data_IF_624262097355
#
_entry.id   IF_624262097355
#
_cell.length_a   1.000
_cell.length_b   1.000
_cell.length_c   1.000
_cell.angle_alpha   90.00
_cell.angle_beta   90.00
_cell.angle_gamma   90.00
#
_symmetry.space_group_name_H-M   'P 1'
#
loop_
_entity.id
_entity.type
_entity.pdbx_description
1 polymer ?
#
# COMPACT_ATOMS: atom_id res chain seq x y z
N UNK A 1 35.29 1.62 2.68
CA UNK A 1 34.14 0.86 2.23
C UNK A 1 32.88 0.98 2.28
N UNK A 2 32.39 1.78 1.29
CA UNK A 2 30.94 1.81 0.83
C UNK A 2 29.88 1.04 1.19
N UNK A 3 29.55 0.87 2.02
CA UNK A 3 27.87 -0.06 2.98
C UNK A 3 27.54 -0.12 1.43
N UNK A 4 27.33 -1.01 0.97
CA UNK A 4 26.03 -1.49 -0.37
C UNK A 4 24.84 -1.20 0.59
N UNK A 5 24.26 -0.31 0.09
CA UNK A 5 23.10 0.53 0.55
C UNK A 5 22.19 -0.51 -0.35
N UNK A 6 21.13 -1.43 0.64
CA UNK A 6 19.73 -1.72 -0.17
C UNK A 6 19.03 -1.13 -0.33
N UNK A 7 17.96 -1.00 -1.38
CA UNK A 7 16.88 -0.31 -1.89
C UNK A 7 15.43 -1.26 -1.04
N UNK A 8 14.91 -0.43 -0.38
CA UNK A 8 13.24 -0.56 0.33
C UNK A 8 12.58 -0.09 -0.62
N UNK A 9 11.78 -0.96 -1.12
CA UNK A 9 10.68 -0.43 -2.44
C UNK A 9 9.19 -1.09 -1.54
N UNK A 10 8.38 -0.17 -1.58
CA UNK A 10 6.63 -0.50 -1.61
C UNK A 10 6.33 -0.05 -2.95
N UNK A 11 5.19 -1.14 -3.05
CA UNK A 11 4.36 -0.93 -4.16
C UNK A 11 3.08 -1.50 -4.39
N UNK A 12 2.26 -0.89 -4.87
CA UNK A 12 0.57 -1.39 -5.18
C UNK A 12 0.52 -1.33 -6.33
N UNK A 13 -0.55 -1.98 -6.88
CA UNK A 13 -1.06 -1.49 -8.08
C UNK A 13 -2.54 -2.48 -8.40
N UNK A 14 -3.57 -1.73 -8.55
CA UNK A 14 -4.98 -2.58 -8.85
C UNK A 14 -4.74 -2.58 -10.33
N UNK A 15 -5.16 -3.80 -10.83
CA UNK A 15 -5.40 -4.52 -12.39
C UNK A 15 -6.01 -5.76 -12.04
N UNK A 16 -6.67 -6.25 -13.16
CA UNK A 16 -7.06 -7.39 -13.13
C UNK A 16 -6.01 -8.29 -13.61
N UNK A 17 -5.64 -9.52 -12.74
CA UNK A 17 -4.77 -10.81 -13.06
C UNK A 17 -5.71 -11.88 -13.03
N UNK A 18 -5.81 -12.49 -14.30
CA UNK A 18 -6.81 -13.84 -14.38
C UNK A 18 -6.48 -14.79 -14.08
N UNK A 19 -5.07 -15.10 -13.80
CA UNK A 19 -4.39 -16.56 -13.02
C UNK A 19 -3.44 -15.77 -12.06
N UNK A 20 -3.69 -15.07 -10.86
CA UNK A 20 -2.63 -14.66 -9.91
C UNK A 20 -1.62 -15.92 -9.49
N UNK A 21 -2.03 -17.11 -9.38
CA UNK A 21 -1.15 -18.24 -8.94
C UNK A 21 0.06 -18.65 -10.04
N UNK A 22 -0.43 -18.30 -11.42
CA UNK A 22 0.44 -18.68 -12.17
C UNK A 22 1.27 -17.37 -12.13
N UNK A 23 1.16 -16.40 -11.98
CA UNK A 23 2.43 -15.04 -11.45
C UNK A 23 3.53 -15.44 -10.70
N UNK A 24 2.56 -16.37 -9.25
CA UNK A 24 3.90 -16.23 -8.12
C UNK A 24 4.56 -16.85 -7.91
N UNK A 25 4.85 -18.40 -8.75
CA UNK A 25 6.54 -19.07 -9.14
C UNK A 25 7.49 -18.60 -9.38
N UNK A 26 7.12 -17.83 -10.75
CA UNK A 26 8.21 -17.01 -11.78
C UNK A 26 8.83 -15.69 -10.90
N UNK A 27 8.18 -14.99 -10.40
CA UNK A 27 8.14 -13.99 -8.88
C UNK A 27 9.09 -14.20 -8.10
N UNK A 28 8.41 -15.64 -7.45
CA UNK A 28 9.76 -15.71 -6.28
C UNK A 28 10.96 -16.27 -6.50
N UNK A 29 10.98 -17.06 -7.64
CA UNK A 29 12.21 -17.70 -8.72
C UNK A 29 12.71 -16.09 -8.93
N UNK A 30 12.65 -15.48 -9.43
CA UNK A 30 13.61 -13.96 -9.81
C UNK A 30 13.77 -12.94 -8.17
N UNK A 31 12.94 -13.10 -7.47
CA UNK A 31 13.16 -12.18 -6.35
C UNK A 31 14.29 -13.20 -5.57
N UNK A 32 14.67 -14.39 -5.36
CA UNK A 32 15.42 -15.23 -4.82
C UNK A 32 16.87 -14.89 -5.66
N UNK A 33 16.74 -15.04 -6.61
CA UNK A 33 17.81 -15.50 -7.56
C UNK A 33 18.51 -13.79 -7.22
N UNK A 34 17.86 -12.87 -7.32
CA UNK A 34 17.93 -11.12 -7.27
C UNK A 34 18.63 -11.17 -5.72
N UNK A 35 18.47 -11.83 -4.88
CA UNK A 35 18.44 -11.41 -2.98
C UNK A 35 17.43 -10.51 -2.66
N UNK A 36 16.73 -10.62 -3.12
CA UNK A 36 15.22 -9.84 -2.89
C UNK A 36 14.34 -10.26 -1.74
N UNK A 37 14.10 -9.79 -0.22
CA UNK A 37 13.68 -10.36 0.60
C UNK A 37 12.25 -8.98 1.01
N UNK A 38 11.06 -10.09 1.67
CA UNK A 38 10.01 -9.27 1.86
C UNK A 38 8.78 -9.71 1.40
N UNK A 39 7.64 -9.28 1.24
CA UNK A 39 6.42 -9.98 1.04
C UNK A 39 6.17 -9.43 -0.33
N UNK A 40 5.25 -9.67 -1.06
CA UNK A 40 4.69 -9.63 -2.33
C UNK A 40 3.44 -10.41 -1.71
N UNK A 41 2.06 -9.77 -2.41
CA UNK A 41 0.63 -10.35 -2.06
C UNK A 41 0.28 -10.07 -3.28
N UNK A 42 0.05 -11.03 -4.16
CA UNK A 42 -1.24 -11.23 -5.46
C UNK A 42 -2.60 -11.47 -5.20
N UNK A 43 -3.28 -10.87 -6.04
CA UNK A 43 -5.26 -11.36 -5.74
C UNK A 43 -5.44 -11.11 -6.99
N UNK A 44 -6.79 -11.24 -7.33
CA UNK A 44 -7.04 -11.19 -9.05
C UNK A 44 -7.30 -9.51 -9.21
N UNK A 45 -7.22 -8.95 -7.92
CA UNK A 45 -7.50 -7.56 -8.27
C UNK A 45 -6.19 -6.45 -8.23
N UNK A 46 -5.19 -6.87 -8.02
CA UNK A 46 -3.77 -6.32 -8.51
C UNK A 46 -2.83 -7.21 -7.49
N UNK A 47 -1.34 -6.30 -7.29
CA UNK A 47 -0.31 -6.21 -6.37
C UNK A 47 0.11 -6.12 -5.61
N UNK A 48 0.52 -6.05 -4.29
CA UNK A 48 0.84 -5.04 -3.34
C UNK A 48 2.16 -6.03 -2.44
N UNK A 49 3.11 -5.20 -1.82
CA UNK A 49 4.32 -5.47 -1.32
C UNK A 49 4.99 -4.40 -0.54
N UNK A 50 6.44 -4.93 0.03
CA UNK A 50 7.47 -4.34 0.46
C UNK A 50 8.40 -4.93 0.54
N UNK A 51 9.54 -4.89 -0.27
CA UNK A 51 10.40 -5.73 -0.48
C UNK A 51 12.06 -4.97 -0.29
N UNK A 52 12.61 -5.34 0.16
CA UNK A 52 14.13 -4.79 -0.38
C UNK A 52 15.28 -6.05 -0.66
N UNK A 53 16.35 -4.92 -1.45
CA UNK A 53 17.05 -6.22 -1.92
C UNK A 53 18.61 -4.90 -2.72
N UNK A 54 19.39 -5.15 -3.63
CA UNK A 54 20.45 -5.07 -4.16
C UNK A 54 19.78 -4.10 -5.13
N UNK A 55 20.22 -2.73 -5.31
CA UNK A 55 19.58 -1.92 -6.50
C UNK A 55 19.17 -2.36 -7.62
N UNK A 56 20.38 -3.26 -8.50
CA UNK A 56 19.99 -3.68 -9.70
C UNK A 56 18.83 -4.99 -9.36
N UNK A 57 18.81 -5.75 -8.51
CA UNK A 57 17.57 -6.95 -8.11
C UNK A 57 16.45 -5.78 -7.88
N UNK A 58 16.31 -5.02 -7.47
CA UNK A 58 14.75 -4.12 -7.26
C UNK A 58 14.61 -3.73 -9.16
N UNK A 59 15.60 -3.03 -9.62
CA UNK A 59 14.83 -2.78 -10.98
C UNK A 59 14.44 -3.63 -12.03
N UNK A 60 15.51 -4.95 -11.90
CA UNK A 60 14.57 -6.34 -12.37
C UNK A 60 13.47 -6.76 -12.32
N UNK A 61 12.94 -6.29 -10.98
CA UNK A 61 12.15 -6.92 -10.15
C UNK A 61 10.44 -5.89 -10.68
N UNK A 62 11.28 -4.76 -10.71
CA UNK A 62 10.56 -4.11 -11.18
C UNK A 62 10.54 -3.79 -13.16
N UNK A 63 10.97 -4.60 -14.14
CA UNK A 63 11.04 -4.29 -15.12
C UNK A 63 10.08 -5.71 -15.36
N UNK A 64 10.04 -6.77 -14.63
CA UNK A 64 9.11 -7.71 -14.59
C UNK A 64 7.68 -7.70 -13.88
N UNK A 65 7.54 -6.70 -13.47
CA UNK A 65 6.38 -6.35 -12.56
C UNK A 65 5.73 -5.40 -14.00
N UNK A 66 6.11 -4.64 -14.55
CA UNK A 66 5.84 -3.57 -15.65
C UNK A 66 5.30 -4.72 -16.60
N UNK A 67 5.90 -5.58 -17.04
CA UNK A 67 5.57 -6.54 -17.84
C UNK A 67 4.46 -7.40 -17.69
N UNK A 68 3.68 -7.05 -16.55
CA UNK A 68 2.55 -8.13 -16.66
C UNK A 68 1.46 -7.35 -16.86
N UNK A 69 0.25 -8.29 -17.29
CA UNK A 69 -0.68 -7.36 -17.90
C UNK A 69 -1.44 -6.31 -16.76
N UNK A 70 -1.78 -4.61 -17.60
CA UNK A 70 -2.05 -4.02 -16.94
C UNK A 70 -0.96 -3.32 -15.87
N UNK A 71 0.06 -3.72 -15.63
CA UNK A 71 0.86 -2.73 -14.77
C UNK A 71 1.89 -2.14 -15.45
N UNK A 72 2.15 -1.48 -16.39
CA UNK A 72 2.85 -0.78 -16.96
C UNK A 72 2.95 0.90 -16.32
N UNK A 73 2.43 1.12 -16.01
CA UNK A 73 2.70 1.95 -14.91
C UNK A 73 2.90 2.20 -13.36
N UNK A 74 2.63 0.66 -12.83
CA UNK A 74 2.52 0.78 -11.25
C UNK A 74 3.38 1.78 -10.37
N UNK A 75 2.72 2.01 -9.53
CA UNK A 75 3.23 3.30 -8.11
C UNK A 75 4.35 2.26 -7.66
N UNK A 76 5.35 2.61 -7.15
CA UNK A 76 6.33 2.38 -5.79
C UNK A 76 7.12 3.23 -5.44
N UNK A 77 7.18 3.31 -4.33
CA UNK A 77 7.92 4.59 -3.22
C UNK A 77 9.57 3.32 -2.70
N UNK A 78 10.78 4.26 -3.07
CA UNK A 78 11.79 3.96 -2.48
C UNK A 78 12.43 4.60 -1.76
N UNK A 79 12.99 3.66 -0.02
CA UNK A 79 13.90 4.49 0.72
C UNK A 79 15.31 3.68 0.63
N UNK A 80 16.28 3.41 1.28
CA UNK A 80 17.45 2.63 1.23
C UNK A 80 17.40 2.40 3.24
N UNK A 81 18.29 1.00 3.51
CA UNK A 81 18.59 0.36 4.24
C UNK A 81 19.84 -0.12 4.29
N UNK A 82 20.71 0.43 5.45
CA UNK A 82 22.29 -0.21 5.91
C UNK A 82 22.29 -1.85 6.06
N UNK A 83 20.90 -2.42 6.24
CA UNK A 83 20.69 -4.25 7.04
C UNK A 83 19.62 -4.19 6.46
N UNK A 84 19.45 -5.20 5.95
CA UNK A 84 18.39 -6.40 5.38
C UNK A 84 17.04 -6.40 6.32
N UNK A 85 15.78 -5.73 6.16
CA UNK A 85 14.95 -5.57 6.81
C UNK A 85 13.93 -6.43 6.80
N UNK A 86 14.42 -7.55 6.37
CA UNK A 86 13.43 -8.73 6.00
C UNK A 86 14.06 -10.04 6.54
N UNK A 87 13.24 -11.02 6.88
CA UNK A 87 13.92 -12.28 7.10
C UNK A 87 14.38 -13.23 5.88
N UNK A 88 13.10 -13.10 5.35
CA UNK A 88 12.70 -14.19 3.92
C UNK A 88 12.05 -13.84 2.91
N UNK A 89 12.02 -13.98 1.16
CA UNK A 89 10.90 -13.50 0.94
C UNK A 89 9.80 -14.37 0.92
N UNK A 90 8.72 -14.00 0.21
CA UNK A 90 7.36 -14.48 0.41
C UNK A 90 6.04 -14.06 -0.89
N UNK A 91 6.03 -14.82 -1.36
CA UNK A 91 4.84 -14.36 -2.55
C UNK A 91 3.60 -14.91 -2.34
N UNK A 92 2.53 -14.68 -1.93
CA UNK A 92 1.13 -15.05 -1.29
C UNK A 92 0.08 -14.55 -2.37
N UNK A 93 -0.51 -15.71 -2.29
CA UNK A 93 -1.92 -15.14 -2.78
C UNK A 93 -2.91 -15.00 -1.76
N UNK A 94 -3.76 -14.01 -2.50
CA UNK A 94 -4.63 -12.81 -1.41
C UNK A 94 -6.22 -13.07 -2.07
N UNK A 95 -6.89 -12.85 -0.74
CA UNK A 95 -8.51 -12.29 -2.18
C UNK A 95 -8.69 -10.72 -2.50
N UNK A 96 -7.87 -10.39 -1.53
CA UNK A 96 -7.62 -8.63 -1.70
C UNK A 96 -6.07 -8.13 -1.51
N UNK A 97 -5.58 -7.67 -2.33
CA UNK A 97 -4.31 -6.83 -1.48
C UNK A 97 -3.99 -5.61 -0.50
N UNK A 98 -5.38 -5.34 -0.51
CA UNK A 98 -5.88 -4.71 0.74
C UNK A 98 -7.04 -4.78 0.99
N UNK A 99 -7.00 -6.07 2.34
CA UNK A 99 -7.77 -6.64 2.81
C UNK A 99 -8.92 -5.13 3.49
N UNK A 100 -9.97 -5.46 2.92
CA UNK A 100 -11.49 -4.70 3.56
C UNK A 100 -12.04 -5.53 3.94
N UNK A 101 -12.37 -6.32 2.99
CA UNK A 101 -13.63 -7.27 3.29
C UNK A 101 -15.15 -6.85 2.66
N UNK A 102 -14.53 -6.19 1.72
CA UNK A 102 -16.22 -5.77 0.92
C UNK A 102 -15.99 -6.31 -0.19
N UNK A 103 -16.56 -7.34 -0.65
CA UNK A 103 -16.16 -7.73 -2.19
C UNK A 103 -17.00 -7.52 -3.02
N UNK A 104 -18.13 -6.01 -2.87
CA UNK A 104 -18.92 -5.57 -4.09
C UNK A 104 -18.27 -4.37 -4.34
N UNK A 105 -16.63 -4.22 -3.41
CA UNK A 105 -16.06 -2.85 -4.05
C UNK A 105 -15.21 -2.95 -4.61
N UNK A 106 -15.10 -2.18 -5.90
CA UNK A 106 -13.87 -2.41 -6.80
C UNK A 106 -13.19 -0.93 -7.04
N UNK A 107 -11.91 -1.61 -6.37
CA UNK A 107 -11.32 -0.42 -6.64
C UNK A 107 -10.68 0.59 -7.67
N UNK A 108 -10.73 -0.42 -8.53
CA UNK A 108 -10.76 0.34 -10.28
C UNK A 108 -11.77 0.79 -10.84
N UNK A 109 -12.99 1.14 -9.82
CA UNK A 109 -14.04 2.05 -10.88
C UNK A 109 -14.21 2.97 -9.82
N UNK A 110 -13.31 3.67 -8.57
CA UNK A 110 -12.57 4.75 -8.15
C UNK A 110 -12.23 4.79 -6.77
N UNK A 111 -11.18 5.77 -7.22
CA UNK A 111 -11.01 5.96 -5.65
C UNK A 111 -10.28 7.07 -5.57
N UNK A 112 -10.40 7.84 -4.11
CA UNK A 112 -10.02 9.03 -3.40
C UNK A 112 -8.94 9.64 -4.43
N UNK A 113 -9.02 11.10 -4.57
CA UNK A 113 -7.91 12.08 -5.19
C UNK A 113 -6.55 12.13 -4.29
N UNK A 114 -5.71 11.51 -4.98
CA UNK A 114 -4.71 11.75 -4.72
C UNK A 114 -3.89 12.92 -4.29
N UNK A 115 -3.46 13.41 -2.94
CA UNK A 115 -2.87 15.07 -2.97
C UNK A 115 -1.52 15.03 -2.81
N UNK A 116 -0.25 15.78 -3.22
CA UNK A 116 0.69 16.14 -3.37
C UNK A 116 1.23 16.43 -2.12
N UNK A 117 2.30 16.09 -1.44
CA UNK A 117 2.72 16.12 0.09
C UNK A 117 2.86 17.58 0.33
N UNK A 118 3.40 18.32 -0.83
CA UNK A 118 3.11 19.79 -0.38
C UNK A 118 1.90 20.51 -0.70
N UNK A 119 0.78 19.75 -0.77
CA UNK A 119 -0.47 20.16 -0.52
C UNK A 119 -0.87 19.59 0.68
N UNK A 120 -0.78 18.89 0.86
CA UNK A 120 -1.47 18.05 2.32
C UNK A 120 -1.60 18.99 3.48
N UNK A 121 -0.92 19.74 3.45
CA UNK A 121 -0.71 20.71 5.03
C UNK A 121 -1.64 21.73 4.69
N UNK A 122 -1.78 22.09 3.62
CA UNK A 122 -3.36 23.50 3.29
C UNK A 122 -4.89 22.81 3.46
N UNK A 123 -4.56 21.01 2.81
CA UNK A 123 -5.74 20.69 2.98
C UNK A 123 -6.44 20.11 3.92
N UNK A 124 -5.35 20.02 5.03
CA UNK A 124 -5.56 19.55 6.18
C UNK A 124 -6.23 20.41 7.28
N UNK A 125 -5.95 21.58 6.95
CA UNK A 125 -6.32 22.60 7.86
C UNK A 125 -7.04 23.62 7.49
N UNK A 126 -7.60 23.09 6.68
CA UNK A 126 -9.17 23.75 6.10
C UNK A 126 -10.60 23.71 6.46
N UNK A 127 -10.97 24.90 7.37
CA UNK A 127 -12.45 24.50 8.15
C UNK A 127 -12.89 23.09 7.67
N UNK A 128 -13.24 22.93 6.21
CA UNK A 128 -14.78 22.62 5.77
C UNK A 128 -13.75 20.90 5.77
N UNK A 129 -12.45 20.56 6.13
CA UNK A 129 -12.15 19.06 5.71
C UNK A 129 -12.38 18.59 7.58
N UNK A 130 -12.25 17.34 7.45
CA UNK A 130 -12.09 16.03 8.30
C UNK A 130 -11.20 15.25 7.82
N UNK A 131 -10.26 15.51 8.59
CA UNK A 131 -9.14 14.28 8.28
C UNK A 131 -9.35 12.94 9.44
N UNK A 132 -9.14 11.47 8.33
CA UNK A 132 -9.13 10.58 9.21
C UNK A 132 -8.30 9.67 8.85
N UNK A 133 -7.64 9.41 10.19
CA UNK A 133 -6.46 8.38 10.32
C UNK A 133 -7.39 7.02 9.67
N UNK A 134 -6.65 6.39 8.69
CA UNK A 134 -7.32 4.74 8.12
C UNK A 134 -6.55 3.54 9.06
N UNK A 135 -5.09 4.02 9.56
CA UNK A 135 -4.41 3.07 10.05
C UNK A 135 -4.41 2.26 11.33
N UNK A 136 -3.77 1.42 11.63
CA UNK A 136 -4.58 0.55 12.91
C UNK A 136 -4.30 1.50 14.36
N UNK A 137 -5.02 1.06 15.14
CA UNK A 137 -4.92 2.00 16.44
C UNK A 137 -3.62 2.28 17.10
N UNK A 138 -2.87 1.28 16.85
CA UNK A 138 -1.34 0.75 17.51
C UNK A 138 -0.50 2.23 16.89
N UNK A 139 -0.84 2.29 15.63
CA UNK A 139 0.36 3.58 14.82
C UNK A 139 -0.82 4.82 14.94
N UNK A 140 -1.64 4.95 15.65
CA UNK A 140 -2.49 5.97 15.72
C UNK A 140 -1.64 6.50 17.10
N UNK A 141 -1.08 5.50 18.17
CA UNK A 141 -1.28 5.74 19.73
C UNK A 141 0.57 6.03 19.19
N UNK A 142 1.27 5.77 18.22
CA UNK A 142 2.80 6.37 18.28
C UNK A 142 2.53 7.73 17.80
N UNK A 143 1.61 8.14 16.73
CA UNK A 143 1.57 9.46 16.25
C UNK A 143 0.52 9.49 15.24
N UNK A 144 -0.50 10.84 15.00
CA UNK A 144 -1.12 11.01 13.91
C UNK A 144 -0.87 12.89 13.92
N UNK A 145 -1.64 12.98 12.37
CA UNK A 145 -1.94 14.51 12.17
C UNK A 145 -2.64 15.29 13.06
N UNK A 146 -2.27 16.47 13.62
CA UNK A 146 -3.24 17.07 14.80
C UNK A 146 -4.40 17.12 14.05
N UNK A 147 -5.39 17.07 14.97
CA UNK A 147 -6.97 17.35 14.70
C UNK A 147 -7.79 15.91 13.61
N UNK A 148 -6.72 15.16 13.59
CA UNK A 148 -6.94 13.43 12.67
C UNK A 148 -7.98 12.80 13.42
N UNK A 149 -8.81 12.04 13.10
CA UNK A 149 -10.29 11.63 13.79
C UNK A 149 -9.63 9.84 13.56
N UNK A 150 -9.57 9.62 15.06
CA UNK A 150 -9.13 7.67 15.33
C UNK A 150 -10.04 7.35 14.96
N UNK A 151 -10.73 6.37 14.37
CA UNK A 151 -11.53 5.66 14.24
C UNK A 151 -11.55 4.25 15.02
N UNK A 152 -10.26 4.06 15.62
CA UNK A 152 -10.12 3.07 17.00
C UNK A 152 -9.98 1.88 16.01
N UNK A 153 -9.65 1.10 15.00
CA UNK A 153 -10.08 0.07 14.33
C UNK A 153 -8.37 -0.67 14.58
N UNK A 154 -9.21 -1.86 14.65
CA UNK A 154 -7.96 -2.36 15.19
C UNK A 154 -7.21 -3.11 13.73
N UNK A 155 -8.20 -3.26 13.22
CA UNK A 155 -7.47 -3.63 11.24
C UNK A 155 -8.32 -2.68 10.53
N UNK A 156 -8.21 -2.74 9.08
CA UNK A 156 -9.05 -1.85 8.15
C UNK A 156 -10.09 -2.69 7.92
N UNK A 157 -10.33 -3.95 7.85
CA UNK A 157 -11.40 -4.44 7.93
C UNK A 157 -12.90 -3.94 8.69
N UNK A 158 -12.50 -3.55 9.77
CA UNK A 158 -13.17 -2.34 10.56
C UNK A 158 -13.57 -1.40 10.36
N UNK A 159 -13.12 -0.91 9.13
CA UNK A 159 -13.41 0.69 8.99
C UNK A 159 -14.49 0.88 7.52
N UNK A 160 -14.82 0.11 7.09
CA UNK A 160 -16.36 -0.11 6.53
C UNK A 160 -17.50 0.22 7.13
N UNK A 161 -17.18 -0.60 8.57
CA UNK A 161 -18.51 -0.85 9.40
C UNK A 161 -18.39 0.73 9.97
N UNK A 162 -17.58 1.18 10.75
CA UNK A 162 -16.77 2.57 10.84
C UNK A 162 -17.65 3.53 10.26
N UNK A 163 -16.95 3.49 9.12
CA UNK A 163 -17.27 4.56 8.25
C UNK A 163 -19.21 4.43 7.99
N UNK A 164 -19.43 3.48 7.96
CA UNK A 164 -21.15 3.47 8.15
C UNK A 164 -21.91 4.56 9.10
N UNK A 165 -21.60 3.81 9.98
CA UNK A 165 -22.23 4.29 11.32
C UNK A 165 -21.61 5.58 11.70
N UNK A 166 -20.55 6.44 11.05
CA UNK A 166 -19.75 7.67 11.51
C UNK A 166 -20.06 8.88 10.05
N UNK A 167 -20.33 8.34 9.10
CA UNK A 167 -20.20 9.04 7.69
C UNK A 167 -21.35 10.24 8.00
N UNK A 168 -22.68 9.92 9.01
CA UNK A 168 -23.50 11.59 8.73
C UNK A 168 -23.03 12.17 9.75
N UNK A 169 -21.74 12.30 10.60
CA UNK A 169 -21.10 13.35 11.46
C UNK A 169 -20.46 14.07 10.07
N UNK A 170 -19.80 13.82 9.39
CA UNK A 170 -19.12 14.47 8.17
C UNK A 170 -19.95 15.11 6.94
N UNK A 171 -21.43 15.59 7.02
CA UNK A 171 -22.09 15.34 5.69
C UNK A 171 -22.02 16.32 4.95
N UNK A 172 -20.67 17.55 5.53
CA UNK A 172 -20.70 18.73 5.28
C UNK A 172 -19.30 19.37 5.02
N UNK A 173 -18.45 17.89 5.10
CA UNK A 173 -17.10 18.08 5.15
C UNK A 173 -16.81 17.55 4.07
N UNK A 174 -15.32 17.96 3.13
CA UNK A 174 -14.51 17.22 2.45
C UNK A 174 -14.00 16.22 3.04
N UNK A 175 -13.40 15.01 3.06
CA UNK A 175 -12.94 14.08 4.19
C UNK A 175 -11.63 13.92 2.98
N UNK A 176 -10.39 13.76 3.90
CA UNK A 176 -9.02 13.54 3.58
C UNK A 176 -8.58 12.39 4.00
N UNK A 177 -8.08 11.37 3.93
CA UNK A 177 -7.54 10.03 4.60
C UNK A 177 -5.98 9.89 4.63
N UNK A 178 -5.72 9.38 5.17
CA UNK A 178 -3.94 8.42 5.05
C UNK A 178 -4.22 7.03 5.89
N UNK A 179 -3.00 6.50 5.58
CA UNK A 179 -2.70 5.23 5.61
C UNK A 179 -1.62 4.97 5.86
N UNK A 180 -0.75 4.20 6.56
CA UNK A 180 0.74 3.68 6.50
C UNK A 180 1.70 3.68 5.19
N UNK A 181 0.99 3.41 3.82
CA UNK A 181 1.75 2.81 2.64
C UNK A 181 1.09 4.13 1.25
N UNK A 182 0.16 4.72 1.66
CA UNK A 182 -0.62 5.49 0.84
C UNK A 182 -1.45 4.56 -0.15
N UNK A 183 -1.74 3.48 0.40
CA UNK A 183 -2.68 2.54 -0.67
C UNK A 183 -4.20 3.47 -0.80
#
# INVERSE_FOLDING_TARGET
MTQNMLTVSALYHFTRFDDPDALRAPMLSLCEHEGIKGTILLAKEGINGTVAGPKQGIARLWAHIAALPGCSDFEHKESTASVMPFKRMKVRLKKEIVTMGQPNVDPRAGTGHYVDPLEWNALISAPDVAVIDTRNDYEVGIGTFEGAIDPKTKTFREFPQWWAENKHRFHNKKIAMFCTGGI
#
